data_IF_589137463707
#
_entry.id   IF_589137463707
#
_cell.length_a   1.000
_cell.length_b   1.000
_cell.length_c   1.000
_cell.angle_alpha   90.00
_cell.angle_beta   90.00
_cell.angle_gamma   90.00
#
_symmetry.space_group_name_H-M   'P 1'
#
loop_
_entity.id
_entity.type
_entity.pdbx_description
1 polymer ?
#
# COMPACT_ATOMS: atom_id res chain seq x y z
N UNK A 1 7.83 8.18 3.22
CA UNK A 1 6.58 6.89 3.30
C UNK A 1 6.89 5.73 2.70
N UNK A 2 7.66 5.72 1.75
CA UNK A 2 8.49 4.58 0.65
C UNK A 2 9.54 4.23 2.06
N UNK A 3 10.10 4.96 2.36
CA UNK A 3 11.51 4.59 3.52
C UNK A 3 10.98 3.98 4.32
N UNK A 4 10.21 4.08 5.28
CA UNK A 4 9.76 3.63 6.50
C UNK A 4 9.09 2.53 6.49
N UNK A 5 8.20 2.41 5.12
CA UNK A 5 7.73 0.79 4.43
C UNK A 5 8.47 -0.22 3.97
N UNK A 6 9.30 0.26 3.54
CA UNK A 6 10.68 -0.69 3.43
C UNK A 6 11.46 -1.19 4.55
N UNK A 7 12.03 -0.02 5.57
CA UNK A 7 12.31 -0.86 7.01
C UNK A 7 11.48 -1.41 7.53
N UNK A 8 10.22 -1.03 7.62
CA UNK A 8 9.38 -1.69 8.59
C UNK A 8 9.43 -2.89 8.72
N UNK A 9 9.51 -3.55 10.16
CA UNK A 9 9.54 -5.09 9.92
C UNK A 9 8.03 -5.48 10.16
N UNK A 10 7.58 -6.12 9.25
CA UNK A 10 6.42 -6.62 8.67
C UNK A 10 6.27 -8.23 8.72
N UNK A 11 7.62 -8.60 8.65
CA UNK A 11 7.28 -9.99 7.76
C UNK A 11 7.78 -10.47 8.72
N UNK A 12 7.63 -11.96 8.81
CA UNK A 12 8.77 -13.44 9.97
C UNK A 12 9.50 -13.86 9.36
N UNK A 13 10.44 -14.10 10.58
CA UNK A 13 11.42 -14.37 9.98
C UNK A 13 12.27 -15.33 11.70
N UNK A 14 13.69 -15.84 11.52
CA UNK A 14 14.14 -16.55 12.50
C UNK A 14 13.62 -16.08 14.15
N UNK A 15 13.81 -14.50 14.14
CA UNK A 15 13.28 -14.36 15.19
C UNK A 15 12.31 -14.16 16.12
N UNK A 16 10.99 -14.41 15.02
CA UNK A 16 9.76 -14.34 15.21
C UNK A 16 9.00 -14.01 14.26
N UNK A 17 7.88 -13.11 14.55
CA UNK A 17 6.59 -12.68 13.62
C UNK A 17 7.23 -11.07 13.90
N UNK A 18 7.02 -10.86 12.41
CA UNK A 18 7.17 -9.12 12.04
C UNK A 18 8.83 -8.66 13.01
N UNK A 19 9.52 -9.19 12.36
CA UNK A 19 10.93 -9.50 13.08
C UNK A 19 11.66 -8.71 11.63
N UNK A 20 11.42 -9.13 10.48
CA UNK A 20 12.01 -8.69 9.25
C UNK A 20 11.25 -7.60 8.25
N UNK A 21 12.84 -6.69 7.66
CA UNK A 21 11.79 -5.48 6.92
C UNK A 21 11.45 -6.49 5.75
N UNK A 22 11.53 -5.86 4.73
CA UNK A 22 11.20 -5.83 3.31
C UNK A 22 12.69 -6.04 2.70
N UNK A 23 13.77 -4.72 2.96
CA UNK A 23 14.92 -4.76 2.67
C UNK A 23 15.45 -5.44 2.92
N UNK A 24 16.22 -5.76 1.92
CA UNK A 24 17.09 -7.59 1.53
C UNK A 24 16.35 -8.96 1.64
N UNK A 25 15.14 -8.95 1.94
CA UNK A 25 14.23 -10.05 2.27
C UNK A 25 13.59 -10.66 0.38
N UNK A 26 14.20 -10.66 -0.27
CA UNK A 26 14.15 -11.36 -1.47
C UNK A 26 12.61 -11.17 -1.61
N UNK A 27 11.89 -10.89 -1.11
CA UNK A 27 10.52 -10.30 -1.22
C UNK A 27 10.11 -9.36 -2.40
N UNK A 28 8.62 -9.76 -2.81
CA UNK A 28 8.23 -8.53 -4.13
C UNK A 28 7.42 -8.36 -3.60
N UNK A 29 6.84 -6.84 -4.21
CA UNK A 29 5.58 -5.66 -3.26
C UNK A 29 4.80 -5.27 -4.81
N UNK A 30 3.38 -5.68 -4.46
CA UNK A 30 2.56 -4.91 -5.36
C UNK A 30 1.73 -4.10 -4.59
N UNK A 31 2.10 -3.01 -5.69
CA UNK A 31 1.41 -1.27 -4.95
C UNK A 31 0.07 -1.36 -5.93
N UNK A 32 -0.78 -1.11 -5.60
CA UNK A 32 -2.51 -0.79 -5.88
C UNK A 32 -3.12 0.58 -5.08
N UNK A 33 -3.42 1.29 -5.93
CA UNK A 33 -3.88 2.55 -5.76
C UNK A 33 -5.42 2.43 -5.12
N UNK A 34 -6.02 2.71 -4.40
CA UNK A 34 -7.42 2.59 -3.49
C UNK A 34 -7.68 3.96 -2.96
N UNK A 35 -8.50 4.71 -3.59
CA UNK A 35 -8.71 5.72 -2.68
C UNK A 35 -10.27 5.44 -1.76
N UNK A 36 -11.07 4.68 -1.93
CA UNK A 36 -11.67 3.98 -1.25
C UNK A 36 -11.72 3.66 0.21
N UNK A 37 -10.69 4.04 0.42
CA UNK A 37 -9.40 3.90 1.68
C UNK A 37 -9.54 5.37 2.45
N UNK A 38 -10.20 6.35 1.60
CA UNK A 38 -10.38 7.87 2.56
C UNK A 38 -12.13 7.83 2.37
N UNK A 39 -12.79 6.84 2.41
CA UNK A 39 -14.20 6.80 2.65
C UNK A 39 -14.31 7.23 4.10
N UNK A 40 -15.37 8.40 4.33
CA UNK A 40 -16.32 8.62 5.17
C UNK A 40 -17.39 7.70 5.42
N UNK A 41 -17.26 6.84 6.57
CA UNK A 41 -18.54 5.65 6.98
C UNK A 41 -19.22 6.03 7.88
N UNK A 42 -18.98 6.95 8.72
CA UNK A 42 -19.50 6.93 10.18
C UNK A 42 -20.70 7.91 10.42
N UNK A 43 -21.56 8.33 9.08
CA UNK A 43 -23.03 8.89 8.52
C UNK A 43 -23.68 8.33 7.87
N UNK A 44 -24.45 7.41 8.34
CA UNK A 44 -25.36 6.48 7.26
C UNK A 44 -25.04 5.81 7.07
N UNK A 45 -25.97 4.94 5.68
CA UNK A 45 -25.37 3.97 5.20
C UNK A 45 -24.61 4.00 3.62
N UNK A 46 -24.47 5.07 3.29
CA UNK A 46 -24.02 5.35 1.90
C UNK A 46 -22.38 6.16 2.41
N UNK A 47 -21.13 5.73 1.90
CA UNK A 47 -20.04 6.46 2.01
C UNK A 47 -19.69 7.34 1.39
N UNK A 48 -19.07 8.47 1.87
CA UNK A 48 -18.43 9.42 1.19
C UNK A 48 -16.88 9.71 1.09
N UNK A 49 -16.76 10.51 -0.44
CA UNK A 49 -15.26 10.44 -0.66
C UNK A 49 -15.36 12.14 -0.96
N UNK A 50 -15.57 12.63 -0.03
CA UNK A 50 -15.73 14.56 0.02
C UNK A 50 -13.82 14.27 0.12
N UNK A 51 -13.32 13.74 1.20
CA UNK A 51 -11.86 13.62 1.64
C UNK A 51 -10.45 13.22 0.97
N UNK A 52 -10.85 12.08 -0.22
CA UNK A 52 -10.22 11.81 -1.52
C UNK A 52 -9.59 12.72 -2.02
N UNK A 53 -8.35 12.67 -2.48
CA UNK A 53 -7.64 13.78 -3.52
C UNK A 53 -8.49 13.72 -4.71
N UNK A 54 -8.72 14.87 -5.29
CA UNK A 54 -9.13 14.88 -6.73
C UNK A 54 -7.99 13.75 -7.49
N UNK A 55 -9.14 13.01 -8.93
CA UNK A 55 -8.20 12.37 -9.84
C UNK A 55 -7.16 12.84 -10.02
N UNK A 56 -6.59 13.92 -10.65
CA UNK A 56 -5.66 14.76 -11.38
C UNK A 56 -4.58 14.53 -10.34
N UNK A 57 -4.72 14.82 -9.06
CA UNK A 57 -3.91 14.91 -7.66
C UNK A 57 -3.50 13.97 -7.25
N UNK A 58 -4.47 12.65 -7.32
CA UNK A 58 -4.26 11.79 -6.46
C UNK A 58 -2.93 10.55 -7.36
N UNK A 59 -3.40 10.60 -8.93
CA UNK A 59 -2.47 10.14 -9.60
C UNK A 59 -1.22 10.27 -9.68
N UNK A 60 -1.13 11.93 -9.78
CA UNK A 60 0.31 12.78 -9.25
C UNK A 60 1.08 11.53 -7.81
N UNK A 61 0.39 11.71 -7.13
CA UNK A 61 1.07 11.42 -5.44
C UNK A 61 0.96 9.84 -5.94
N UNK A 62 0.37 9.42 -6.65
CA UNK A 62 0.32 7.91 -6.76
C UNK A 62 1.52 7.51 -7.36
N UNK A 63 2.24 8.71 -8.82
CA UNK A 63 3.18 8.59 -9.37
C UNK A 63 4.39 8.24 -8.94
N UNK A 64 4.69 9.99 -8.12
CA UNK A 64 5.79 10.16 -7.14
C UNK A 64 5.93 8.87 -6.10
N UNK A 65 5.12 8.48 -5.43
CA UNK A 65 5.07 7.54 -4.47
C UNK A 65 5.73 6.03 -5.33
N UNK A 66 5.42 5.59 -6.56
CA UNK A 66 5.47 3.96 -6.95
C UNK A 66 7.15 4.51 -7.46
N UNK A 67 7.33 6.09 -7.90
CA UNK A 67 8.91 6.43 -8.67
C UNK A 67 9.36 6.07 -7.20
N UNK A 68 9.50 6.72 -6.00
CA UNK A 68 10.07 6.66 -4.95
C UNK A 68 10.08 5.68 -4.38
N UNK A 69 9.42 4.25 -4.43
CA UNK A 69 9.52 3.00 -4.06
C UNK A 69 10.13 2.43 -5.23
N UNK A 70 10.05 2.40 -5.92
CA UNK A 70 11.22 1.89 -7.12
C UNK A 70 12.61 1.96 -7.14
N UNK A 71 12.89 3.09 -6.88
CA UNK A 71 14.13 3.29 -6.19
C UNK A 71 15.07 2.72 -5.09
N UNK A 72 14.03 3.12 -4.24
CA UNK A 72 14.55 1.94 -2.93
C UNK A 72 14.24 0.97 -3.12
N UNK A 73 13.71 0.19 -3.92
CA UNK A 73 13.12 -1.40 -3.71
C UNK A 73 12.63 -1.75 -5.44
N UNK A 74 13.56 -2.24 -6.19
CA UNK A 74 13.04 -2.51 -7.32
C UNK A 74 12.34 -3.99 -7.85
N UNK A 75 11.82 -4.43 -6.74
CA UNK A 75 11.26 -5.71 -6.96
C UNK A 75 9.83 -5.66 -6.66
N UNK A 76 8.92 -4.29 -7.49
CA UNK A 76 7.79 -4.01 -7.30
C UNK A 76 7.19 -4.19 -8.90
N UNK A 77 5.76 -4.72 -8.34
CA UNK A 77 4.63 -4.96 -9.27
C UNK A 77 3.65 -3.58 -9.34
N UNK A 78 3.08 -3.44 -10.05
CA UNK A 78 1.86 -2.21 -9.51
C UNK A 78 0.47 -2.24 -10.20
N UNK A 79 -0.68 -2.45 -10.07
CA UNK A 79 -1.94 -1.81 -10.50
C UNK A 79 -1.92 -0.89 -11.67
N UNK A 80 -3.41 -0.69 -12.20
CA UNK A 80 -3.09 0.24 -13.01
C UNK A 80 -4.49 1.14 -12.13
N UNK A 81 -3.85 2.45 -11.93
CA UNK A 81 -4.52 3.67 -11.82
C UNK A 81 -5.92 3.62 -11.86
N UNK A 82 -6.77 3.79 -11.29
CA UNK A 82 -8.11 4.22 -11.63
C UNK A 82 -8.64 3.47 -12.30
N UNK A 83 -8.23 2.04 -12.57
CA UNK A 83 -9.01 0.63 -13.26
C UNK A 83 -9.76 -0.12 -12.20
N UNK A 84 -10.85 -0.92 -12.76
CA UNK A 84 -11.85 -1.60 -11.97
C UNK A 84 -10.51 -3.16 -12.57
N UNK A 85 -10.37 -3.90 -10.74
CA UNK A 85 -9.39 -4.63 -10.57
C UNK A 85 -9.73 -5.78 -9.74
N UNK A 86 -9.41 -7.28 -10.46
CA UNK A 86 -9.67 -8.27 -9.42
C UNK A 86 -8.25 -8.62 -9.45
N UNK A 87 -8.25 -8.83 -8.13
CA UNK A 87 -7.19 -9.10 -7.39
C UNK A 87 -7.17 -10.47 -6.43
N UNK A 88 -6.39 -11.40 -6.68
CA UNK A 88 -6.89 -12.79 -6.18
C UNK A 88 -4.92 -12.81 -5.53
N UNK A 89 -5.32 -13.18 -4.91
CA UNK A 89 -4.32 -13.62 -3.14
C UNK A 89 -4.44 -14.65 -2.28
N UNK A 90 -3.58 -14.81 -1.55
CA UNK A 90 -4.05 -15.75 -0.26
C UNK A 90 -3.50 -14.86 0.93
N UNK A 91 -4.24 -13.98 1.62
CA UNK A 91 -3.78 -13.53 3.12
C UNK A 91 -2.99 -14.60 4.06
N UNK A 92 -1.84 -14.55 4.34
CA UNK A 92 -0.97 -14.90 5.64
C UNK A 92 -1.27 -13.90 6.48
N UNK A 93 -2.11 -14.07 7.20
CA UNK A 93 -2.79 -13.27 8.59
C UNK A 93 -1.99 -13.63 9.46
N UNK A 94 -2.19 -13.14 10.80
CA UNK A 94 -2.71 -12.11 10.90
C UNK A 94 -2.11 -10.60 11.06
N UNK A 95 -0.99 -10.50 10.06
CA UNK A 95 -0.36 -9.51 10.07
C UNK A 95 -1.07 -8.70 9.20
N UNK A 96 -1.37 -7.12 9.51
CA UNK A 96 -1.92 -6.32 8.21
C UNK A 96 -1.66 -4.33 9.56
N UNK A 97 -1.09 -3.72 8.45
CA UNK A 97 -0.62 -2.35 9.28
C UNK A 97 -1.42 -1.59 8.36
N UNK A 98 -1.41 -0.27 8.84
CA UNK A 98 -1.87 0.89 8.83
C UNK A 98 -0.97 1.92 8.72
N UNK A 99 -0.82 2.84 7.98
CA UNK A 99 0.51 3.71 8.05
C UNK A 99 -0.39 5.22 7.27
N UNK A 100 -0.29 6.50 7.85
CA UNK A 100 -0.61 7.83 7.93
C UNK A 100 0.82 8.25 7.02
N UNK A 101 0.33 8.91 6.08
CA UNK A 101 1.47 10.04 5.97
C UNK A 101 1.09 11.34 6.31
#
# INVERSE_FOLDING_TARGET
>A
MANKLINFRMLDGPNGITSLPLNNSGKEVLIVSQFTLAAITNKGNKPSFHKAAKPENAKLMYDEFVSEFKQLFPDVKEGKFGAFMEISLTNKGPVTFNFKA
#
